data_IF_413120516438
#
_entry.id   IF_413120516438
#
_cell.length_a   1.000
_cell.length_b   1.000
_cell.length_c   1.000
_cell.angle_alpha   90.00
_cell.angle_beta   90.00
_cell.angle_gamma   90.00
#
_symmetry.space_group_name_H-M   'P 1'
#
loop_
_entity.id
_entity.type
_entity.pdbx_description
1 polymer ?
#
# COMPACT_ATOMS: atom_id res chain seq x y z
N UNK A 1 12.66 17.05 4.52
CA UNK A 1 11.47 16.72 3.83
C UNK A 1 10.89 15.26 3.91
N UNK A 2 9.63 15.43 5.21
CA UNK A 2 9.08 13.45 4.76
C UNK A 2 9.06 13.18 3.53
N UNK A 3 9.35 11.77 3.41
CA UNK A 3 9.07 10.91 2.57
C UNK A 3 7.19 11.09 1.54
N UNK A 4 7.23 10.94 0.14
CA UNK A 4 6.02 10.84 -0.14
C UNK A 4 5.43 9.01 -0.28
N UNK A 5 4.33 9.31 0.45
CA UNK A 5 3.74 7.91 0.69
C UNK A 5 2.12 7.49 -0.42
N UNK A 6 2.34 6.25 -1.35
CA UNK A 6 1.13 5.97 -1.38
C UNK A 6 0.54 4.55 -0.73
N UNK A 7 -0.62 4.28 -0.84
CA UNK A 7 -1.21 3.13 -0.02
C UNK A 7 -2.45 2.86 -1.05
N UNK A 8 -2.46 1.60 -1.50
CA UNK A 8 -3.19 0.77 -2.42
C UNK A 8 -4.12 -0.26 -1.47
N UNK A 9 -5.64 -0.37 -1.17
CA UNK A 9 -6.18 -0.61 -0.41
C UNK A 9 -6.71 -2.13 -1.43
N UNK A 10 -6.88 -3.07 -1.13
CA UNK A 10 -7.43 -4.31 -1.73
C UNK A 10 -7.71 -5.50 -0.77
N UNK A 11 -9.42 -5.85 -1.12
CA UNK A 11 -9.94 -6.88 -0.53
C UNK A 11 -11.04 -6.15 -0.13
N UNK A 12 -11.99 -6.00 1.54
CA UNK A 12 -13.13 -5.49 1.75
C UNK A 12 -13.01 -4.41 2.46
N UNK A 13 -14.50 -4.23 2.64
CA UNK A 13 -14.93 -2.33 3.60
C UNK A 13 -13.64 -2.48 4.56
N UNK A 14 -13.38 -3.20 5.42
CA UNK A 14 -12.49 -3.42 6.20
C UNK A 14 -10.99 -3.05 6.28
N UNK A 15 -10.37 -3.24 5.49
CA UNK A 15 -8.86 -2.72 4.63
C UNK A 15 -9.29 -1.28 4.25
N UNK A 16 -10.40 -0.70 3.49
CA UNK A 16 -10.70 0.37 3.03
C UNK A 16 -10.38 1.81 4.34
N UNK A 17 -11.37 1.14 5.70
CA UNK A 17 -11.36 2.10 7.04
C UNK A 17 -10.10 2.00 7.58
N UNK A 18 -9.43 0.63 7.36
CA UNK A 18 -7.84 0.33 8.08
C UNK A 18 -7.00 1.34 7.03
N UNK A 19 -7.19 1.49 6.38
CA UNK A 19 -6.36 2.19 5.18
C UNK A 19 -6.66 3.91 5.30
N UNK A 20 -7.76 4.62 5.80
CA UNK A 20 -8.15 5.45 6.03
C UNK A 20 -7.38 5.99 7.03
N UNK A 21 -7.34 5.30 8.83
CA UNK A 21 -6.99 5.38 9.67
C UNK A 21 -5.44 5.64 8.87
N UNK A 22 -4.41 4.69 8.52
CA UNK A 22 -3.21 4.74 8.21
C UNK A 22 -2.43 5.85 7.49
N UNK A 23 -3.10 6.18 6.64
CA UNK A 23 -3.52 7.53 6.03
C UNK A 23 -3.15 8.74 6.76
N UNK A 24 -4.81 8.98 7.63
CA UNK A 24 -4.93 9.78 9.16
C UNK A 24 -3.40 10.01 9.90
N UNK A 25 -2.41 8.82 10.36
CA UNK A 25 -1.71 8.86 11.11
C UNK A 25 -0.52 9.28 10.36
N UNK A 26 0.04 9.03 9.08
CA UNK A 26 1.24 9.35 8.40
C UNK A 26 1.01 10.81 7.93
N UNK A 27 -0.35 11.02 7.60
CA UNK A 27 -0.32 12.91 7.29
C UNK A 27 -0.33 13.82 8.60
N UNK A 28 -0.83 13.17 9.91
CA UNK A 28 -0.45 14.12 11.23
C UNK A 28 1.34 13.99 11.55
N UNK A 29 1.92 12.80 11.26
CA UNK A 29 3.23 12.92 11.25
C UNK A 29 3.97 13.35 10.09
N UNK A 30 3.51 14.03 9.54
CA UNK A 30 3.59 15.24 8.23
C UNK A 30 4.74 14.08 6.66
N UNK A 31 4.05 12.97 6.75
CA UNK A 31 4.20 12.23 5.43
C UNK A 31 3.22 13.29 4.41
N UNK A 32 3.98 13.10 2.91
CA UNK A 32 3.28 13.46 1.36
C UNK A 32 2.49 12.41 1.55
N UNK A 33 1.25 12.32 1.12
CA UNK A 33 0.45 11.56 0.50
C UNK A 33 0.31 11.89 -0.84
N UNK A 34 0.37 10.65 -1.78
CA UNK A 34 0.07 10.85 -3.32
C UNK A 34 -0.92 9.68 -3.59
N UNK A 35 -1.60 9.77 -4.61
CA UNK A 35 -2.52 8.69 -5.25
C UNK A 35 -1.82 8.13 -6.46
N UNK A 36 -0.79 8.61 -6.72
CA UNK A 36 0.04 7.79 -8.24
C UNK A 36 1.31 7.19 -7.21
N UNK A 37 1.41 6.20 -7.38
CA UNK A 37 2.21 4.68 -6.80
C UNK A 37 3.97 4.93 -7.26
N UNK A 38 3.65 5.75 -8.85
CA UNK A 38 5.36 6.53 -9.51
C UNK A 38 5.94 7.04 -8.92
N UNK A 39 5.19 8.06 -8.12
CA UNK A 39 5.75 9.60 -7.26
C UNK A 39 6.10 8.99 -6.16
N UNK A 40 5.89 8.60 -5.60
CA UNK A 40 5.72 7.56 -3.88
C UNK A 40 7.30 7.09 -3.53
N UNK A 41 7.63 7.62 -2.50
CA UNK A 41 8.87 6.98 -2.30
C UNK A 41 8.82 5.50 -1.21
N UNK A 42 7.75 5.33 -0.59
CA UNK A 42 6.45 4.19 0.34
C UNK A 42 5.83 4.07 -0.12
N UNK A 43 5.36 2.47 -0.71
CA UNK A 43 4.03 1.76 -1.30
C UNK A 43 4.20 1.06 -0.65
N UNK A 44 2.86 1.24 0.24
CA UNK A 44 2.17 0.26 1.13
C UNK A 44 0.87 -0.51 0.74
N UNK A 45 0.66 -1.57 0.51
CA UNK A 45 -0.50 -2.78 0.07
C UNK A 45 -1.09 -3.29 1.74
N UNK A 46 -2.36 -2.49 1.50
CA UNK A 46 -3.34 -3.44 2.44
C UNK A 46 -4.16 -4.25 1.68
N UNK A 47 -4.01 -5.86 2.36
CA UNK A 47 -4.75 -6.40 1.63
C UNK A 47 -5.43 -7.41 2.81
N UNK A 48 -6.21 -8.20 1.84
CA UNK A 48 -7.36 -8.94 2.29
C UNK A 48 -7.12 -10.72 2.17
N UNK A 49 -6.68 -11.76 2.90
CA UNK A 49 -6.85 -12.92 2.44
C UNK A 49 -7.67 -13.63 2.82
N UNK A 50 -9.32 -13.59 3.24
CA UNK A 50 -10.27 -13.94 3.46
C UNK A 50 -10.85 -14.12 1.76
N UNK A 51 -10.93 -13.39 1.19
CA UNK A 51 -11.11 -13.11 -0.74
C UNK A 51 -9.99 -13.53 -1.39
N UNK A 52 -10.55 -14.76 -1.80
CA UNK A 52 -9.77 -15.32 -2.96
C UNK A 52 -9.09 -14.23 -4.16
N UNK A 53 -10.26 -13.96 -4.79
CA UNK A 53 -10.07 -12.89 -5.58
C UNK A 53 -9.14 -11.57 -5.52
N UNK A 54 -9.53 -11.14 -4.10
CA UNK A 54 -8.31 -9.92 -3.33
C UNK A 54 -7.24 -10.91 -2.97
N UNK A 55 -7.44 -11.41 -2.86
CA UNK A 55 -6.07 -12.57 -2.64
C UNK A 55 -4.77 -12.41 -3.63
N UNK A 56 -5.28 -13.12 -5.22
CA UNK A 56 -4.82 -13.22 -6.14
C UNK A 56 -4.58 -11.51 -6.49
N UNK A 57 -5.20 -10.21 -6.81
CA UNK A 57 -5.34 -9.15 -7.06
C UNK A 57 -3.92 -8.57 -6.30
N UNK A 58 -3.88 -8.82 -4.83
CA UNK A 58 -2.94 -8.34 -3.99
C UNK A 58 -1.59 -8.81 -4.79
N UNK A 59 -1.32 -9.99 -4.70
CA UNK A 59 0.14 -10.85 -5.80
C UNK A 59 0.12 -9.88 -6.66
N UNK A 60 -0.58 -9.89 -7.41
CA UNK A 60 -0.47 -9.30 -8.73
C UNK A 60 0.26 -7.69 -8.53
N UNK A 61 -1.09 -7.22 -7.71
CA UNK A 61 -0.32 -5.74 -7.60
C UNK A 61 1.12 -5.53 -7.13
N UNK A 62 1.25 -6.32 -5.76
CA UNK A 62 2.39 -6.61 -5.07
C UNK A 62 3.63 -6.86 -6.38
N UNK A 63 3.63 -7.26 -7.30
CA UNK A 63 4.61 -7.90 -8.09
C UNK A 63 4.54 -6.66 -8.85
N UNK A 64 3.83 -6.22 -9.35
CA UNK A 64 3.61 -4.76 -10.10
C UNK A 64 4.10 -3.53 -9.76
N UNK A 65 3.74 -3.47 -8.42
CA UNK A 65 4.62 -2.36 -7.95
C UNK A 65 6.36 -2.37 -7.26
N UNK A 66 6.16 -3.86 -7.29
CA UNK A 66 7.84 -3.95 -6.92
C UNK A 66 8.80 -3.53 -8.28
N UNK A 67 8.23 -3.41 -9.46
CA UNK A 67 9.05 -2.68 -10.57
C UNK A 67 9.47 -1.74 -10.31
N UNK A 68 8.66 -0.53 -9.48
CA UNK A 68 8.68 0.52 -9.58
C UNK A 68 9.73 1.24 -8.40
N UNK A 69 10.52 -0.24 -7.42
CA UNK A 69 11.26 -0.46 -6.62
C UNK A 69 12.97 -0.29 -7.61
N UNK A 70 12.87 -1.12 -8.50
CA UNK A 70 13.74 -1.28 -9.20
C UNK A 70 13.89 -0.16 -10.57
N UNK A 71 12.60 0.85 -10.54
CA UNK A 71 12.83 1.91 -12.00
C UNK A 71 12.31 3.47 -11.63
N UNK A 72 11.20 2.97 -10.65
CA UNK A 72 10.99 4.53 -10.19
C UNK A 72 11.58 5.14 -8.53
N UNK A 73 11.29 5.77 -7.57
CA UNK A 73 11.36 6.40 -6.73
C UNK A 73 11.10 5.66 -5.34
N UNK A 74 10.66 4.79 -5.10
CA UNK A 74 9.76 3.63 -4.37
C UNK A 74 11.38 2.93 -3.55
N UNK A 75 11.70 3.44 -2.38
CA UNK A 75 12.73 3.15 -1.62
C UNK A 75 12.22 1.63 -0.95
N UNK A 76 10.91 1.78 -0.17
CA UNK A 76 10.03 0.99 0.04
C UNK A 76 8.98 0.36 -0.04
N UNK A 77 8.80 -0.67 0.11
CA UNK A 77 7.50 -1.35 -0.18
C UNK A 77 6.90 -2.45 0.55
N UNK A 78 5.84 -1.75 0.99
CA UNK A 78 5.31 -2.42 2.61
C UNK A 78 3.72 -3.51 2.04
N UNK A 79 4.07 -5.02 2.81
CA UNK A 79 3.01 -5.29 2.28
C UNK A 79 2.21 -5.36 3.56
N UNK A 80 0.78 -4.97 3.97
CA UNK A 80 0.17 -4.82 5.54
C UNK A 80 -1.37 -5.45 5.07
N UNK A 81 -2.06 -5.54 6.01
CA UNK A 81 -3.47 -6.43 6.43
C UNK A 81 -3.08 -7.79 6.63
N UNK A 82 -4.24 -8.74 5.99
CA UNK A 82 -4.33 -10.21 6.70
C UNK A 82 -3.72 -11.17 5.84
N UNK A 83 -2.81 -10.41 4.54
CA UNK A 83 -2.53 -11.95 3.96
C UNK A 83 -1.28 -11.96 3.74
N UNK A 84 -0.31 -11.12 4.88
CA UNK A 84 1.23 -11.89 5.60
C UNK A 84 0.98 -12.40 7.02
N UNK A 85 -0.11 -12.70 7.22
CA UNK A 85 -0.36 -13.00 8.69
C UNK A 85 -0.58 -14.89 8.22
N UNK A 86 -0.63 -15.29 6.86
CA UNK A 86 -1.12 -16.57 6.59
C UNK A 86 0.04 -17.79 6.64
#
# INVERSE_FOLDING_TARGET
MKETVCLVSLGCAKNLVDSEVILGLLSKEGYLLTTDPSRAEILIVNTCSFIEEATREAIETIFQLSRLKKEGRCRLLVVSGCLPQR
#
